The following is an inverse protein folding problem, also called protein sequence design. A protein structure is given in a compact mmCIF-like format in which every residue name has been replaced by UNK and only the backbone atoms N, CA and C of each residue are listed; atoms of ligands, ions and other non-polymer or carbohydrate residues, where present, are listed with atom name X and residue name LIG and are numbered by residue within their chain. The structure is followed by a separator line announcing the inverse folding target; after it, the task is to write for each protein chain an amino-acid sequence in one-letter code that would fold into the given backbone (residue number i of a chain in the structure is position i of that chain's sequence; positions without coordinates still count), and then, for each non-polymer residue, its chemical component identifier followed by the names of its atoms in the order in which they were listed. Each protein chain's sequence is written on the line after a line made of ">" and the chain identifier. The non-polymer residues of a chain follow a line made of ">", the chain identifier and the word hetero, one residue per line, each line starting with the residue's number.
data_IF_830488637324
#
_entry.id   IF_830488637324
#
_cell.length_a   1.000
_cell.length_b   1.000
_cell.length_c   1.000
_cell.angle_alpha   90.00
_cell.angle_beta   90.00
_cell.angle_gamma   90.00
#
_symmetry.space_group_name_H-M   'P 1'
#
loop_
_entity.id
_entity.type
_entity.pdbx_description
1 polymer ?
#
# COMPACT_ATOMS: atom_id res chain seq x y z
N UNK A 1 -15.39 20.88 -8.52
CA UNK A 1 -16.03 20.54 -7.62
C UNK A 1 -18.01 20.43 -8.06
N UNK A 2 -17.87 21.08 -8.56
CA UNK A 2 -19.49 21.63 -8.71
C UNK A 2 -20.45 20.39 -9.67
N UNK A 3 -19.31 19.68 -10.66
CA UNK A 3 -20.06 18.53 -11.46
C UNK A 3 -19.85 17.18 -10.81
N UNK A 4 -19.15 17.12 -9.74
CA UNK A 4 -19.21 15.77 -8.61
C UNK A 4 -20.04 15.81 -8.14
N UNK A 5 -20.49 16.95 -7.20
CA UNK A 5 -22.03 17.52 -6.36
C UNK A 5 -23.19 17.03 -6.96
N UNK A 6 -23.39 18.08 -8.50
CA UNK A 6 -23.97 17.35 -9.25
C UNK A 6 -24.39 16.46 -9.79
N UNK A 7 -23.55 15.74 -10.22
CA UNK A 7 -23.88 14.35 -10.39
C UNK A 7 -23.90 13.28 -9.31
N UNK A 8 -23.10 13.38 -8.36
CA UNK A 8 -23.86 12.18 -7.27
C UNK A 8 -25.26 12.87 -6.58
N UNK A 9 -25.53 13.80 -6.80
CA UNK A 9 -27.39 14.29 -6.92
C UNK A 9 -27.99 13.41 -7.53
N UNK A 10 -27.99 13.73 -8.65
CA UNK A 10 -28.30 12.49 -9.93
C UNK A 10 -28.46 11.32 -9.58
N UNK A 11 -27.28 10.70 -9.52
CA UNK A 11 -27.01 9.12 -8.86
C UNK A 11 -28.10 8.89 -8.07
N UNK A 12 -27.72 9.77 -6.86
CA UNK A 12 -28.66 9.78 -5.54
C UNK A 12 -30.26 9.77 -5.43
N UNK A 13 -30.91 10.54 -6.32
CA UNK A 13 -31.98 10.78 -6.52
C UNK A 13 -32.70 9.82 -7.67
N UNK A 14 -31.77 9.31 -8.61
CA UNK A 14 -31.97 8.34 -9.16
C UNK A 14 -32.57 6.82 -8.17
N UNK A 15 -31.45 6.73 -7.21
CA UNK A 15 -31.05 5.12 -5.82
C UNK A 15 -32.40 5.36 -5.23
N UNK A 16 -32.94 6.66 -5.13
CA UNK A 16 -33.90 6.99 -3.74
C UNK A 16 -34.96 6.77 -4.99
N UNK A 17 -35.62 7.07 -5.83
CA UNK A 17 -36.80 6.34 -6.61
C UNK A 17 -36.88 4.88 -6.90
N UNK A 18 -35.55 4.55 -7.16
CA UNK A 18 -35.71 2.52 -7.21
C UNK A 18 -35.56 2.47 -5.58
N UNK A 19 -35.15 2.69 -4.29
CA UNK A 19 -35.78 2.40 -3.16
C UNK A 19 -37.34 2.23 -2.79
N UNK A 20 -38.18 2.88 -3.47
CA UNK A 20 -39.37 3.47 -3.53
C UNK A 20 -40.03 2.90 -4.70
N UNK A 21 -39.85 1.64 -4.80
CA UNK A 21 -40.46 1.25 -6.11
C UNK A 21 -40.24 2.06 -7.49
N UNK A 22 -39.87 3.17 -7.60
CA UNK A 22 -40.89 3.77 -8.76
C UNK A 22 -39.74 3.84 -9.57
N UNK A 23 -40.33 3.44 -10.83
CA UNK A 23 -39.36 3.44 -12.40
C UNK A 23 -38.69 4.61 -12.62
N UNK A 24 -36.99 4.58 -12.24
CA UNK A 24 -36.11 5.41 -12.78
C UNK A 24 -35.51 5.16 -13.58
N UNK A 25 -35.39 6.00 -14.78
CA UNK A 25 -34.57 5.72 -16.51
C UNK A 25 -33.20 6.45 -16.55
N UNK A 26 -32.30 6.47 -16.09
CA UNK A 26 -31.19 7.09 -16.38
C UNK A 26 -31.31 7.68 -17.69
N UNK A 27 -31.03 8.86 -17.92
CA UNK A 27 -30.88 9.45 -19.43
C UNK A 27 -29.95 9.36 -19.75
N UNK A 28 -29.32 9.57 -21.15
CA UNK A 28 -28.52 9.50 -21.93
C UNK A 28 -27.62 11.05 -21.92
N UNK A 29 -27.79 12.17 -21.22
CA UNK A 29 -26.95 13.07 -21.04
C UNK A 29 -26.39 12.89 -19.18
N UNK A 30 -27.50 11.63 -18.53
CA UNK A 30 -26.84 11.24 -17.16
C UNK A 30 -25.60 10.63 -17.28
N UNK A 31 -25.99 9.60 -17.99
CA UNK A 31 -25.47 8.39 -18.79
C UNK A 31 -23.90 8.87 -19.19
N UNK A 32 -23.57 10.14 -20.09
CA UNK A 32 -22.32 10.95 -20.31
C UNK A 32 -21.91 11.06 -19.02
N UNK A 33 -22.12 12.30 -18.41
CA UNK A 33 -22.28 12.33 -17.37
C UNK A 33 -21.44 11.72 -16.23
N UNK A 34 -21.87 10.74 -15.88
CA UNK A 34 -21.54 9.65 -14.84
C UNK A 34 -20.32 8.80 -15.71
N UNK A 35 -20.20 8.71 -16.73
CA UNK A 35 -19.25 7.74 -17.67
C UNK A 35 -18.07 8.95 -17.83
N UNK A 36 -18.01 10.20 -17.71
CA UNK A 36 -17.21 11.38 -17.96
C UNK A 36 -16.72 11.36 -16.41
N UNK A 37 -16.92 11.52 -15.35
CA UNK A 37 -16.75 11.19 -13.72
C UNK A 37 -15.60 9.73 -13.68
N UNK A 38 -16.65 8.84 -14.18
CA UNK A 38 -15.82 7.53 -13.86
C UNK A 38 -14.61 7.72 -14.72
N UNK A 39 -14.17 8.62 -15.97
CA UNK A 39 -13.05 8.39 -16.36
C UNK A 39 -12.39 9.31 -15.94
N UNK A 40 -12.69 10.70 -15.38
CA UNK A 40 -11.71 11.40 -14.34
C UNK A 40 -11.18 10.91 -13.39
N UNK A 41 -11.92 9.89 -12.95
CA UNK A 41 -11.05 8.80 -11.26
C UNK A 41 -10.50 8.34 -12.17
N UNK A 42 -10.70 7.44 -13.40
CA UNK A 42 -9.37 6.44 -14.13
C UNK A 42 -8.32 7.08 -14.17
N UNK A 43 -8.40 8.84 -14.41
CA UNK A 43 -7.17 9.53 -15.52
C UNK A 43 -6.14 9.76 -13.95
N UNK A 44 -7.02 10.22 -13.31
CA UNK A 44 -6.15 10.21 -11.70
C UNK A 44 -5.64 9.47 -11.18
N UNK A 45 -6.58 8.34 -11.19
CA UNK A 45 -5.65 6.39 -10.37
C UNK A 45 -4.64 6.20 -11.29
N UNK A 46 -4.35 6.62 -12.76
CA UNK A 46 -3.44 6.30 -13.93
C UNK A 46 -2.44 7.26 -13.91
N UNK A 47 -2.59 8.63 -13.74
CA UNK A 47 -1.33 9.53 -13.57
C UNK A 47 -0.69 10.00 -12.68
N UNK A 48 -1.33 10.48 -11.13
CA UNK A 48 -1.40 10.91 -10.14
C UNK A 48 -0.78 9.68 -9.48
N UNK A 49 -0.03 10.03 -7.96
CA UNK A 49 0.43 9.07 -6.88
C UNK A 49 -1.19 9.19 -5.85
N UNK A 50 -1.85 7.84 -6.01
CA UNK A 50 -2.78 8.11 -5.24
C UNK A 50 -2.50 8.35 -3.66
N UNK A 51 -3.02 9.38 -2.96
CA UNK A 51 -3.50 9.84 -1.31
C UNK A 51 -4.80 9.21 -0.67
N UNK A 52 -4.14 9.05 0.32
CA UNK A 52 -5.30 7.71 1.15
C UNK A 52 -6.67 7.94 1.22
N UNK A 53 -6.70 9.88 1.27
CA UNK A 53 -7.91 10.20 1.12
C UNK A 53 -8.46 10.04 -0.05
N UNK A 54 -7.61 9.85 -1.42
CA UNK A 54 -8.82 9.82 -2.64
C UNK A 54 -8.58 8.63 -2.89
N UNK A 55 -8.18 7.57 -2.37
CA UNK A 55 -8.56 5.75 -2.02
C UNK A 55 -10.00 6.11 -1.43
N UNK A 56 -10.27 6.50 -0.34
CA UNK A 56 -11.48 5.88 0.24
C UNK A 56 -12.78 6.25 -0.68
N UNK A 57 -12.81 8.22 -0.86
CA UNK A 57 -13.67 8.70 -1.53
C UNK A 57 -13.46 7.85 -3.50
N UNK A 58 -13.00 7.23 -3.83
CA UNK A 58 -12.47 6.83 -4.87
C UNK A 58 -13.50 5.27 -4.80
N UNK A 59 -12.82 4.65 -3.84
CA UNK A 59 -13.56 3.26 -3.34
C UNK A 59 -15.13 3.41 -3.44
N UNK A 60 -15.50 4.41 -2.47
CA UNK A 60 -16.77 4.55 -2.11
C UNK A 60 -17.82 5.01 -3.55
N UNK A 61 -17.35 6.05 -4.08
CA UNK A 61 -17.73 6.79 -5.26
C UNK A 61 -17.72 5.91 -6.36
N UNK A 62 -17.23 4.92 -6.95
CA UNK A 62 -17.33 4.01 -8.17
C UNK A 62 -17.51 3.03 -7.75
N UNK A 63 -17.41 2.03 -6.37
CA UNK A 63 -18.82 1.39 -6.25
C UNK A 63 -20.22 1.92 -6.35
N UNK A 64 -20.50 3.09 -6.06
CA UNK A 64 -21.97 3.93 -6.31
C UNK A 64 -21.99 3.54 -7.83
N UNK A 65 -21.30 4.33 -8.79
CA UNK A 65 -21.86 4.39 -9.70
C UNK A 65 -21.45 2.72 -10.80
N UNK A 66 -21.04 1.86 -9.57
CA UNK A 66 -20.95 0.33 -10.57
C UNK A 66 -22.79 0.26 -9.83
N UNK A 67 -23.27 0.40 -8.63
CA UNK A 67 -24.82 -0.18 -8.45
C UNK A 67 -25.23 0.41 -9.36
N UNK A 68 -25.65 1.78 -9.53
CA UNK A 68 -26.15 2.79 -10.51
C UNK A 68 -26.17 1.88 -12.08
N UNK A 69 -24.89 1.57 -12.14
CA UNK A 69 -24.65 1.46 -13.37
C UNK A 69 -25.50 -0.33 -14.06
N UNK A 70 -25.07 -0.63 -12.88
CA UNK A 70 -26.15 -2.37 -13.29
C UNK A 70 -27.74 -2.10 -13.25
N UNK A 71 -28.05 -1.05 -12.11
CA UNK A 71 -29.53 -1.25 -12.11
C UNK A 71 -30.08 0.00 -13.01
N UNK A 72 -29.74 0.76 -13.77
CA UNK A 72 -30.01 2.32 -14.26
C UNK A 72 -29.41 2.63 -15.43
N UNK A 73 -28.06 2.07 -15.70
CA UNK A 73 -27.21 3.06 -16.39
C UNK A 73 -26.97 1.95 -17.85
N UNK A 74 -26.97 1.20 -17.32
CA UNK A 74 -26.47 -0.12 -18.18
C UNK A 74 -25.54 0.35 -19.58
N UNK A 75 -24.62 1.18 -18.86
CA UNK A 75 -23.85 1.30 -20.04
C UNK A 75 -22.93 0.37 -20.24
N UNK A 76 -22.43 -0.06 -21.69
CA UNK A 76 -21.51 -0.92 -22.18
C UNK A 76 -20.23 -0.33 -21.67
N UNK A 77 -18.73 -1.51 -21.23
CA UNK A 77 -17.57 -1.22 -20.97
C UNK A 77 -17.57 -0.71 -19.58
N UNK A 78 -18.64 0.17 -19.24
CA UNK A 78 -18.51 1.10 -17.88
C UNK A 78 -17.86 0.46 -16.52
N UNK A 79 -18.69 -0.71 -16.33
CA UNK A 79 -18.41 -1.70 -15.28
C UNK A 79 -16.93 -2.15 -15.35
N UNK A 80 -16.06 -2.19 -16.39
CA UNK A 80 -14.76 -3.08 -16.82
C UNK A 80 -13.76 -1.67 -16.30
N UNK A 81 -14.47 -0.54 -17.01
CA UNK A 81 -13.50 0.50 -16.20
C UNK A 81 -13.39 0.62 -14.79
N UNK A 82 -14.30 0.73 -14.50
CA UNK A 82 -14.92 1.09 -13.01
C UNK A 82 -13.87 0.11 -12.02
N UNK A 83 -13.92 -1.39 -12.37
CA UNK A 83 -13.18 -2.23 -11.83
C UNK A 83 -11.92 -2.51 -12.02
N UNK A 84 -11.61 -1.85 -13.36
CA UNK A 84 -9.65 -1.39 -13.43
C UNK A 84 -9.41 -0.37 -12.67
N UNK A 85 -10.01 0.81 -12.54
CA UNK A 85 -9.85 1.85 -11.78
C UNK A 85 -9.57 1.39 -10.44
N UNK A 86 -10.60 0.37 -9.80
CA UNK A 86 -10.71 0.16 -8.52
C UNK A 86 -9.27 -0.51 -8.29
N UNK A 87 -9.07 -1.68 -9.26
CA UNK A 87 -7.69 -2.36 -8.94
C UNK A 87 -6.65 -1.83 -8.79
N UNK A 88 -6.56 -0.47 -9.85
CA UNK A 88 -5.00 0.41 -10.34
C UNK A 88 -5.13 0.74 -8.25
N UNK A 89 -6.31 1.12 -8.03
CA UNK A 89 -6.43 2.49 -6.83
C UNK A 89 -5.32 1.23 -5.50
N UNK A 90 -6.29 0.02 -5.61
CA UNK A 90 -5.66 -0.90 -4.43
C UNK A 90 -4.28 -1.21 -4.28
N UNK A 91 -4.08 -1.38 -6.00
CA UNK A 91 -2.99 -1.93 -6.24
C UNK A 91 -1.50 -0.93 -6.20
N UNK A 92 -1.91 0.15 -5.99
CA UNK A 92 -0.72 1.41 -5.98
C UNK A 92 -0.77 1.53 -4.40
N UNK A 93 -1.56 1.10 -3.92
CA UNK A 93 -1.41 0.74 -1.93
C UNK A 93 -0.47 -0.45 -1.72
N UNK A 94 -0.75 -1.26 -2.57
CA UNK A 94 0.25 -2.32 -2.32
C UNK A 94 1.25 -2.87 -2.15
N UNK A 95 1.84 -1.48 -3.01
CA UNK A 95 2.87 -1.00 -3.90
C UNK A 95 3.65 -0.43 -2.68
N UNK A 96 3.13 0.70 -2.30
CA UNK A 96 3.51 1.98 -1.13
C UNK A 96 3.99 0.60 0.06
N UNK A 97 2.61 0.15 0.77
CA UNK A 97 3.15 -0.48 2.20
C UNK A 97 4.18 -1.97 2.00
N UNK A 98 4.06 -1.85 0.30
CA UNK A 98 5.43 -3.09 0.22
C UNK A 98 6.98 -2.49 0.37
N UNK A 99 6.97 -1.26 -0.26
CA UNK A 99 7.97 -0.19 0.41
C UNK A 99 8.22 0.32 1.83
N UNK A 100 6.90 0.42 2.36
CA UNK A 100 7.33 0.65 4.02
C UNK A 100 8.28 -0.35 4.40
N UNK A 101 7.08 -1.57 4.42
CA UNK A 101 7.96 -3.43 5.10
C UNK A 101 9.37 -3.39 4.54
N UNK A 102 9.86 -3.15 3.02
CA UNK A 102 10.98 -3.08 2.62
C UNK A 102 12.36 -1.89 3.59
N UNK A 103 11.57 -0.97 3.81
CA UNK A 103 12.18 0.07 4.62
C UNK A 103 12.14 -0.11 5.79
N UNK A 104 11.33 -1.28 6.59
CA UNK A 104 11.61 -1.35 7.95
C UNK A 104 13.10 -2.52 7.91
N UNK A 105 12.46 -3.62 6.53
CA UNK A 105 13.21 -5.05 6.82
C UNK A 105 14.96 -4.18 6.63
N UNK A 106 15.17 -3.07 6.12
CA UNK A 106 16.22 -3.12 5.41
C UNK A 106 16.94 -2.03 7.40
N UNK A 107 16.16 -1.50 7.67
CA UNK A 107 16.46 -0.62 8.96
C UNK A 107 16.70 -1.80 9.99
N UNK A 108 16.16 -3.18 10.21
CA UNK A 108 16.66 -3.95 10.80
C UNK A 108 17.74 -4.70 10.53
N UNK A 109 17.78 -4.89 9.14
CA UNK A 109 19.35 -5.68 8.75
C UNK A 109 20.40 -4.73 8.39
N UNK A 110 20.33 -3.83 8.59
CA UNK A 110 21.45 -2.03 9.66
C UNK A 110 21.39 -2.79 10.73
N UNK A 111 20.83 -2.64 11.83
CA UNK A 111 21.38 -2.57 13.10
C UNK A 111 21.51 -4.37 13.27
N UNK A 112 21.12 -5.41 12.54
CA UNK A 112 21.55 -6.79 12.83
C UNK A 112 23.29 -6.79 12.20
N UNK A 113 23.40 -5.99 11.34
CA UNK A 113 24.96 -6.27 10.43
C UNK A 113 25.75 -4.94 11.59
N UNK A 114 25.33 -4.16 12.53
CA UNK A 114 25.92 -3.77 13.39
C UNK A 114 25.62 -4.32 14.80
N UNK A 115 25.23 -5.41 15.04
CA UNK A 115 24.78 -6.46 16.01
C UNK A 115 26.27 -7.20 16.35
N UNK A 116 27.36 -6.66 17.20
CA UNK A 116 28.53 -7.18 17.63
C UNK A 116 27.89 -8.30 18.87
N UNK A 117 27.51 -9.78 18.63
CA UNK A 117 27.23 -10.49 20.18
C UNK A 117 28.30 -10.74 20.96
N UNK A 118 27.68 -10.41 22.05
CA UNK A 118 28.85 -10.24 23.65
C UNK A 118 29.60 -11.32 23.65
N UNK A 119 29.33 -12.27 23.09
CA UNK A 119 29.84 -14.01 22.85
C UNK A 119 31.22 -13.46 22.16
N UNK A 120 31.08 -12.60 21.31
CA UNK A 120 32.69 -12.50 20.68
C UNK A 120 33.05 -11.38 20.87
N UNK A 121 32.76 -10.60 21.99
CA UNK A 121 33.38 -9.97 22.65
C UNK A 121 34.47 -10.64 24.10
N UNK A 122 33.57 -11.74 24.46
CA UNK A 122 34.70 -12.77 25.28
C UNK A 122 35.11 -13.42 24.36
N UNK A 123 35.26 -14.12 23.17
CA UNK A 123 36.26 -15.24 22.93
C UNK A 123 37.48 -14.11 22.25
N UNK A 124 37.20 -13.27 21.69
CA UNK A 124 38.36 -11.84 21.53
C UNK A 124 38.94 -11.80 22.95
N UNK A 125 38.43 -11.77 24.10
CA UNK A 125 39.09 -11.31 25.10
C UNK A 125 40.20 -13.26 25.59
N UNK A 126 39.46 -13.92 24.93
CA UNK A 126 40.19 -14.91 25.41
C UNK A 126 41.06 -15.32 24.44
N UNK A 127 41.13 -15.27 22.85
CA UNK A 127 41.87 -15.00 21.88
C UNK A 127 42.79 -14.10 21.79
N UNK A 128 43.11 -12.90 22.66
CA UNK A 128 44.62 -12.33 23.08
C UNK A 128 44.78 -12.70 24.50
N UNK A 129 44.43 -13.63 25.36
CA UNK A 129 45.02 -13.38 26.79
C UNK A 129 45.78 -15.34 26.24
N UNK A 130 45.68 -15.46 25.22
CA UNK A 130 46.29 -16.83 24.63
C UNK A 130 47.64 -16.90 24.87
N UNK A 131 48.62 -15.69 23.93
CA UNK A 131 49.72 -15.14 23.72
C UNK A 131 50.63 -15.00 25.05
N UNK A 132 49.79 -14.40 25.87
CA UNK A 132 50.60 -14.06 26.97
C UNK A 132 50.58 -15.50 27.82
N UNK A 133 49.83 -16.63 27.22
CA UNK A 133 50.56 -17.61 27.96
C UNK A 133 50.83 -18.40 27.91
N UNK A 134 51.53 -18.44 26.41
CA UNK A 134 51.96 -19.58 25.75
C UNK A 134 53.80 -18.84 26.20
N UNK A 135 53.47 -17.88 26.08
CA UNK A 135 55.38 -16.70 26.52
C UNK A 135 55.37 -16.78 28.02
N UNK A 136 54.72 -16.85 29.19
CA UNK A 136 54.69 -16.56 30.11
C UNK A 136 55.15 -18.24 30.73
N UNK A 137 54.63 -19.45 30.21
CA UNK A 137 55.12 -20.89 29.61
C UNK A 137 55.87 -21.77 29.35
N UNK A 138 56.16 -21.21 28.45
CA UNK A 138 58.01 -21.41 28.15
C UNK A 138 59.13 -20.39 29.16
N UNK A 139 58.60 -19.03 29.99
CA UNK A 139 59.69 -18.90 30.77
C UNK A 139 59.50 -18.98 32.13
N UNK A 140 58.53 -20.67 32.33
CA UNK A 140 58.88 -21.17 33.88
C UNK A 140 59.40 -22.68 33.94
N UNK A 141 59.74 -23.03 32.40
CA UNK A 141 60.92 -24.49 32.44
C UNK A 141 62.13 -24.43 32.47
N UNK A 142 62.36 -23.10 32.26
CA UNK A 142 63.82 -22.95 32.21
C UNK A 142 64.77 -23.02 33.66
N UNK A 143 63.91 -22.47 34.57
CA UNK A 143 64.57 -22.56 36.01
C UNK A 143 64.52 -23.68 36.95
N UNK A 144 64.47 -24.81 36.24
CA UNK A 144 64.54 -26.15 37.59
C UNK A 144 65.56 -26.93 37.11
N UNK A 145 66.87 -26.21 37.05
CA UNK A 145 68.05 -26.79 37.25
C UNK A 145 69.21 -26.09 37.58
N UNK A 146 69.08 -26.40 39.38
CA UNK A 146 70.61 -26.69 40.14
C UNK A 146 69.85 -27.51 41.39
#
# INVERSE_FOLDING_TARGET
>A
ADNLKHIFGIVRGHLDKLVKDEEAVASAEDRKSVAAVVQLFSNIAVNEPIKPIFRDLARSYLRLMLNWNIQLGKIPNLNTTIAATLHIVEGQMTMLETIRLMKNVSARLKVFNQFEPPVFKLSRHYLKTLPDKEEAGEARSDNKKD
#
